data_IF_983368549301
#
_entry.id   IF_983368549301
#
_cell.length_a   1.000
_cell.length_b   1.000
_cell.length_c   1.000
_cell.angle_alpha   90.00
_cell.angle_beta   90.00
_cell.angle_gamma   90.00
#
_symmetry.space_group_name_H-M   'P 1'
#
loop_
_entity.id
_entity.type
_entity.pdbx_description
1 polymer ?
#
# COMPACT_ATOMS: atom_id res chain seq x y z
N UNK A 1 3.50 25.61 -6.50
CA UNK A 1 3.15 24.17 -7.20
C UNK A 1 4.13 23.51 -6.48
N UNK A 2 3.16 22.19 -6.04
CA UNK A 2 3.31 21.43 -5.01
C UNK A 2 4.15 20.55 -5.23
N UNK A 3 5.32 19.80 -4.15
CA UNK A 3 6.87 19.13 -4.39
C UNK A 3 6.50 17.81 -5.19
N UNK A 4 4.95 17.00 -5.14
CA UNK A 4 5.15 16.47 -5.66
C UNK A 4 5.51 15.93 -7.43
N UNK A 5 5.22 17.08 -8.18
CA UNK A 5 5.42 17.07 -9.66
C UNK A 5 7.23 16.50 -9.84
N UNK A 6 8.23 16.98 -8.64
CA UNK A 6 9.11 17.51 -9.22
C UNK A 6 9.90 15.95 -8.68
N UNK A 7 9.10 14.84 -7.97
CA UNK A 7 9.75 13.21 -8.08
C UNK A 7 9.14 12.42 -8.75
N UNK A 8 8.40 13.17 -9.41
CA UNK A 8 8.00 11.91 -10.64
C UNK A 8 6.85 10.81 -10.19
N UNK A 9 5.87 11.68 -8.57
CA UNK A 9 5.41 10.49 -7.86
C UNK A 9 4.21 10.54 -8.44
N UNK A 10 3.64 9.87 -9.80
CA UNK A 10 2.62 9.86 -10.36
C UNK A 10 1.60 8.65 -9.59
N UNK A 11 -0.06 8.50 -9.69
CA UNK A 11 -0.51 7.40 -9.31
C UNK A 11 -1.40 7.09 -10.52
N UNK A 12 -2.13 5.87 -10.33
CA UNK A 12 -2.87 4.91 -11.53
C UNK A 12 -3.74 4.68 -10.81
N UNK A 13 -5.46 5.05 -11.44
CA UNK A 13 -6.78 4.76 -11.09
C UNK A 13 -6.84 3.65 -11.51
N UNK A 14 -7.75 2.77 -10.10
CA UNK A 14 -8.41 1.45 -10.64
C UNK A 14 -7.56 0.36 -11.45
N UNK A 15 -6.00 0.11 -11.05
CA UNK A 15 -5.20 -0.57 -11.88
C UNK A 15 -5.58 -1.98 -11.46
N UNK A 16 -6.20 -2.72 -12.22
CA UNK A 16 -6.44 -3.98 -11.89
C UNK A 16 -5.43 -5.28 -11.64
N UNK A 17 -4.73 -5.34 -10.67
CA UNK A 17 -4.09 -6.59 -10.19
C UNK A 17 -4.89 -8.06 -9.82
N UNK A 18 -3.74 -9.24 -10.35
CA UNK A 18 -4.53 -10.69 -10.03
C UNK A 18 -4.23 -10.67 -8.48
N UNK A 19 -5.04 -11.76 -8.04
CA UNK A 19 -4.80 -12.28 -6.12
C UNK A 19 -5.53 -13.54 -6.02
N UNK A 20 -4.62 -13.93 -5.13
CA UNK A 20 -5.85 -15.38 -4.79
C UNK A 20 -6.54 -14.71 -3.53
N UNK A 21 -7.41 -15.28 -3.13
CA UNK A 21 -8.07 -15.06 -2.09
C UNK A 21 -7.84 -16.73 -0.91
N UNK A 22 -8.39 -15.90 -0.14
CA UNK A 22 -8.41 -17.07 0.95
C UNK A 22 -8.37 -18.76 1.00
N UNK A 23 -9.48 -18.77 -0.34
CA UNK A 23 -9.75 -20.13 -1.03
C UNK A 23 -8.80 -20.39 -2.22
N UNK A 24 -7.60 -19.97 -2.01
CA UNK A 24 -6.83 -20.12 -3.36
C UNK A 24 -7.63 -19.64 -4.76
N UNK A 25 -8.66 -19.04 -4.62
CA UNK A 25 -9.81 -18.95 -5.86
C UNK A 25 -8.71 -17.14 -6.56
N UNK A 26 -8.98 -17.57 -7.67
CA UNK A 26 -8.07 -16.23 -8.56
C UNK A 26 -9.36 -15.48 -8.97
N UNK A 27 -9.20 -14.05 -8.43
CA UNK A 27 -9.39 -12.55 -8.32
C UNK A 27 -9.09 -11.59 -9.16
N UNK A 28 -9.71 -11.01 -9.75
CA UNK A 28 -9.11 -9.61 -10.36
C UNK A 28 -9.78 -8.10 -8.88
N UNK A 29 -8.39 -7.72 -8.35
CA UNK A 29 -8.87 -6.44 -7.25
C UNK A 29 -8.19 -5.31 -8.07
N UNK A 30 -9.07 -4.15 -7.92
CA UNK A 30 -8.84 -2.99 -8.33
C UNK A 30 -8.99 -2.16 -7.26
N UNK A 31 -7.46 -1.99 -7.02
CA UNK A 31 -7.76 -0.74 -6.11
C UNK A 31 -7.99 0.94 -6.33
N UNK A 32 -8.37 1.49 -5.54
CA UNK A 32 -8.35 2.67 -6.12
C UNK A 32 -7.55 3.46 -6.54
N UNK A 33 -6.17 3.38 -5.85
CA UNK A 33 -5.17 4.12 -6.37
C UNK A 33 -3.93 3.14 -6.27
N UNK A 34 -3.27 3.50 -7.44
CA UNK A 34 -1.72 2.86 -7.27
C UNK A 34 -0.69 3.63 -7.20
N UNK A 35 0.41 3.45 -6.83
CA UNK A 35 1.85 4.69 -7.23
C UNK A 35 3.10 3.51 -7.33
N UNK A 36 3.15 3.72 -8.56
CA UNK A 36 4.18 2.98 -9.31
C UNK A 36 5.55 2.55 -8.88
N UNK A 37 5.90 4.09 -8.88
CA UNK A 37 7.09 4.50 -8.21
C UNK A 37 7.69 3.55 -7.05
N UNK A 38 6.42 3.13 -6.25
CA UNK A 38 6.78 3.02 -4.48
C UNK A 38 6.33 1.36 -4.86
N UNK A 39 5.55 0.74 -5.74
CA UNK A 39 4.72 -0.06 -5.63
C UNK A 39 3.94 -0.54 -4.46
N UNK A 40 3.28 0.67 -4.12
CA UNK A 40 1.92 0.45 -3.20
C UNK A 40 0.91 1.36 -3.98
N UNK A 41 -0.20 0.22 -3.29
CA UNK A 41 -1.57 0.63 -3.66
C UNK A 41 -1.92 1.05 -2.23
N UNK A 42 -3.55 1.82 -2.70
CA UNK A 42 -4.00 2.75 -1.49
C UNK A 42 -5.34 2.28 -2.00
N UNK A 43 -6.32 2.12 -1.06
CA UNK A 43 -7.68 1.63 -0.58
C UNK A 43 -8.21 2.73 0.02
N UNK A 44 -9.26 3.65 -0.04
CA UNK A 44 -10.03 4.33 0.64
C UNK A 44 -11.20 3.26 1.39
N UNK A 45 -11.45 3.06 2.47
CA UNK A 45 -12.08 2.51 3.16
C UNK A 45 -13.67 3.36 3.53
N UNK A 46 -14.73 2.60 2.89
CA UNK A 46 -16.02 3.53 3.00
C UNK A 46 -17.14 3.20 4.47
N UNK A 47 -16.24 2.47 4.98
CA UNK A 47 -17.37 2.06 6.02
C UNK A 47 -16.19 1.54 7.65
N UNK A 48 -17.12 1.95 8.94
CA UNK A 48 -16.33 1.69 9.82
C UNK A 48 -16.69 0.10 10.66
N UNK A 49 -17.29 -0.69 10.23
CA UNK A 49 -17.83 -1.44 10.28
C UNK A 49 -17.36 -2.75 9.54
N UNK A 50 -16.78 -2.59 8.54
CA UNK A 50 -15.60 -3.35 7.67
C UNK A 50 -14.52 -4.18 8.34
N UNK A 51 -14.18 -5.26 8.27
CA UNK A 51 -12.81 -5.72 8.70
C UNK A 51 -11.66 -5.74 7.53
N UNK A 52 -11.17 -4.73 7.26
CA UNK A 52 -10.02 -4.02 6.54
C UNK A 52 -8.50 -5.36 7.14
N UNK A 53 -8.72 -5.71 8.74
CA UNK A 53 -7.59 -6.22 8.62
C UNK A 53 -7.33 -7.35 8.21
N UNK A 54 -8.63 -8.32 8.06
CA UNK A 54 -8.84 -9.33 6.86
C UNK A 54 -8.52 -8.92 5.61
N UNK A 55 -8.69 -7.71 5.01
CA UNK A 55 -8.24 -7.79 3.44
C UNK A 55 -6.79 -7.57 3.57
N UNK A 56 -6.57 -6.41 4.67
CA UNK A 56 -5.02 -6.29 4.77
C UNK A 56 -4.08 -7.58 4.46
N UNK A 57 -4.53 -8.83 5.19
CA UNK A 57 -4.27 -9.71 5.39
C UNK A 57 -3.78 -10.88 4.14
N UNK A 58 -4.74 -10.53 3.42
CA UNK A 58 -5.20 -11.33 2.23
C UNK A 58 -4.11 -10.63 1.02
N UNK A 59 -4.10 -9.18 0.86
CA UNK A 59 -3.02 -8.26 -0.14
C UNK A 59 -1.91 -8.91 0.45
N UNK A 60 -1.28 -8.87 2.01
CA UNK A 60 -0.20 -9.49 1.89
C UNK A 60 0.56 -10.41 1.63
N UNK A 61 -0.22 -11.44 1.95
CA UNK A 61 0.03 -13.07 1.27
C UNK A 61 0.15 -12.80 0.01
N UNK A 62 -0.29 -12.21 -0.89
CA UNK A 62 0.16 -12.43 -2.53
C UNK A 62 0.95 -11.34 -2.75
N UNK A 63 1.59 -10.63 -1.71
CA UNK A 63 2.73 -9.78 -1.39
C UNK A 63 2.46 -8.41 -2.05
N UNK A 64 1.32 -7.73 -1.86
CA UNK A 64 0.99 -6.31 -2.20
C UNK A 64 1.11 -5.52 -0.86
N UNK A 65 1.63 -4.47 -1.13
CA UNK A 65 1.73 -3.55 0.39
C UNK A 65 0.42 -2.80 0.02
N UNK A 66 -0.21 -2.48 0.70
CA UNK A 66 -1.63 -2.17 0.86
C UNK A 66 -1.65 -1.06 1.76
N UNK A 67 -1.86 0.33 1.21
CA UNK A 67 -2.34 1.12 2.38
C UNK A 67 -3.81 1.76 2.39
N UNK A 68 -4.61 1.43 3.81
CA UNK A 68 -6.40 1.80 3.94
C UNK A 68 -6.00 3.31 4.59
N UNK A 69 -7.36 3.68 3.56
CA UNK A 69 -7.11 5.41 4.42
C UNK A 69 -8.85 5.28 4.91
N UNK A 70 -8.60 5.34 6.15
CA UNK A 70 -10.24 5.56 6.96
C UNK A 70 -10.28 6.70 7.00
N UNK A 71 -10.85 7.67 5.49
CA UNK A 71 -11.52 8.89 5.43
C UNK A 71 -12.67 9.32 6.69
N UNK A 72 -13.27 8.54 7.02
CA UNK A 72 -14.31 8.86 7.90
C UNK A 72 -13.42 9.13 9.85
N UNK A 73 -12.16 8.19 9.75
CA UNK A 73 -11.92 8.56 11.02
C UNK A 73 -11.75 9.75 11.25
N UNK A 74 -11.06 10.52 10.77
CA UNK A 74 -9.94 11.83 10.26
C UNK A 74 -10.08 12.56 8.90
N UNK A 75 -11.10 13.43 8.76
CA UNK A 75 -11.36 14.25 7.33
C UNK A 75 -9.76 14.71 6.87
N UNK A 76 -9.22 15.44 7.54
CA UNK A 76 -8.32 15.93 7.38
C UNK A 76 -6.60 15.69 7.70
N UNK A 77 -7.09 14.41 7.96
CA UNK A 77 -5.34 14.13 8.49
C UNK A 77 -4.98 12.73 7.50
N UNK A 78 -5.89 12.77 6.66
CA UNK A 78 -5.71 11.06 5.76
C UNK A 78 -4.19 11.80 5.30
N UNK A 79 -4.10 12.81 4.76
CA UNK A 79 -2.61 13.29 3.88
C UNK A 79 -1.69 13.06 4.62
N UNK A 80 -1.39 13.64 5.96
CA UNK A 80 -0.40 13.00 6.83
C UNK A 80 -0.28 11.66 7.31
N UNK A 81 -1.38 10.95 7.40
CA UNK A 81 -1.46 9.34 7.80
C UNK A 81 -0.82 8.58 6.27
N UNK A 82 -1.20 9.20 5.36
CA UNK A 82 -0.57 8.22 4.20
C UNK A 82 0.76 8.38 4.02
N UNK A 83 1.42 9.95 4.05
CA UNK A 83 2.78 10.13 3.45
C UNK A 83 3.41 9.44 4.80
N UNK A 84 3.12 9.04 6.09
CA UNK A 84 3.85 8.35 7.36
C UNK A 84 3.33 7.00 6.74
N UNK A 85 2.79 6.38 6.55
CA UNK A 85 2.59 5.23 6.21
C UNK A 85 3.43 4.83 5.03
N UNK A 86 3.51 5.55 3.97
CA UNK A 86 4.66 5.37 3.13
C UNK A 86 5.79 5.64 3.49
N UNK A 87 6.10 6.39 4.05
CA UNK A 87 7.61 6.14 4.47
C UNK A 87 8.07 5.27 5.75
N UNK A 88 6.99 4.84 6.47
CA UNK A 88 7.36 3.26 7.03
C UNK A 88 7.71 2.30 6.44
N UNK A 89 6.41 2.46 5.52
CA UNK A 89 6.91 1.37 4.34
C UNK A 89 8.07 1.05 3.97
N UNK A 90 8.69 1.59 3.07
CA UNK A 90 9.92 2.47 2.28
C UNK A 90 10.96 2.35 3.17
N UNK A 91 10.93 2.84 4.66
CA UNK A 91 12.54 2.35 5.66
C UNK A 91 12.33 1.05 6.25
N UNK A 92 11.19 0.39 6.28
CA UNK A 92 11.15 -1.41 6.44
C UNK A 92 11.98 -1.82 5.30
N UNK A 93 11.61 -1.80 4.01
CA UNK A 93 12.02 -2.03 2.87
C UNK A 93 13.74 -2.51 2.95
N UNK A 94 14.22 -0.82 2.81
CA UNK A 94 15.04 -0.43 3.17
C UNK A 94 16.21 -1.03 4.29
N UNK A 95 15.38 -0.97 5.31
CA UNK A 95 16.16 -2.00 6.40
C UNK A 95 16.32 -3.52 6.16
N UNK A 96 15.19 -4.13 5.44
CA UNK A 96 15.31 -5.73 5.00
C UNK A 96 15.85 -5.81 3.97
N UNK A 97 16.72 -5.33 2.79
CA UNK A 97 17.14 -4.97 2.34
C UNK A 97 18.90 -4.81 2.55
N UNK A 98 19.35 -4.22 3.32
CA UNK A 98 20.41 -4.04 4.64
C UNK A 98 20.73 -4.80 5.04
N UNK A 99 20.29 -5.66 5.94
CA UNK A 99 20.02 -6.89 6.65
C UNK A 99 20.55 -8.24 6.15
N UNK A 100 19.96 -8.56 4.63
CA UNK A 100 20.60 -8.92 3.51
C UNK A 100 21.83 -8.54 3.04
N UNK A 101 22.15 -7.48 2.53
CA UNK A 101 23.40 -7.54 2.04
C UNK A 101 24.60 -7.40 3.18
N UNK A 102 23.88 -7.26 4.57
CA UNK A 102 24.94 -7.44 5.32
C UNK A 102 25.25 -9.14 5.72
N UNK A 103 24.22 -10.13 5.29
CA UNK A 103 24.50 -11.19 5.56
C UNK A 103 24.89 -12.51 4.14
N UNK A 104 24.83 -11.66 2.88
CA UNK A 104 26.02 -12.06 2.57
C UNK A 104 27.08 -11.80 2.04
N UNK A 105 27.83 -10.82 2.66
CA UNK A 105 29.20 -10.75 2.97
C UNK A 105 29.99 -11.11 3.95
N UNK A 106 29.14 -12.26 4.70
CA UNK A 106 29.88 -13.12 5.88
C UNK A 106 29.91 -14.52 5.28
#
# INVERSE_FOLDING_TARGET
MPITLKIGLYWIFEYPVFMYNEKDRPRVWAPDFYIPLLGIYVEVCGSERFDYQYRENIYKKNGYSVIFIHFYKEKEKWKTYLVRKMREIEENRHAEAMKRIGSWHC
#
